data_IF_885827184143
#
_entry.id   IF_885827184143
#
_cell.length_a   1.000
_cell.length_b   1.000
_cell.length_c   1.000
_cell.angle_alpha   90.00
_cell.angle_beta   90.00
_cell.angle_gamma   90.00
#
_symmetry.space_group_name_H-M   'P 1'
#
loop_
_entity.id
_entity.type
_entity.pdbx_description
1 polymer ?
#
# COMPACT_ATOMS: atom_id res chain seq x y z
N UNK A 1 6.29 23.69 7.04
CA UNK A 1 6.41 22.24 6.33
C UNK A 1 7.92 21.55 7.30
N UNK A 2 7.77 20.56 7.74
CA UNK A 2 9.04 19.77 8.01
C UNK A 2 9.35 19.30 6.46
N UNK A 3 11.02 19.51 6.11
CA UNK A 3 11.24 18.90 4.62
C UNK A 3 11.06 17.59 4.46
N UNK A 4 10.54 17.00 3.52
CA UNK A 4 10.42 15.88 2.61
C UNK A 4 11.15 15.33 2.17
N UNK A 5 11.65 13.89 2.96
CA UNK A 5 12.93 13.75 3.01
C UNK A 5 12.84 12.07 2.28
N UNK A 6 13.56 12.34 1.41
CA UNK A 6 13.67 11.13 0.44
C UNK A 6 14.53 10.06 0.87
N UNK A 7 13.71 8.94 1.45
CA UNK A 7 14.12 7.28 1.25
C UNK A 7 15.32 7.08 0.78
N UNK A 8 16.58 6.53 1.54
CA UNK A 8 17.26 4.96 0.95
C UNK A 8 16.58 3.98 0.40
N UNK A 9 16.81 2.64 -0.55
CA UNK A 9 16.47 2.06 -0.32
C UNK A 9 16.38 0.99 1.06
N UNK A 10 17.31 0.87 1.65
CA UNK A 10 17.33 0.79 2.85
C UNK A 10 16.58 0.95 3.58
N UNK A 11 16.45 2.08 4.12
CA UNK A 11 15.42 2.69 4.37
C UNK A 11 13.87 2.14 4.25
N UNK A 12 13.61 2.56 2.92
CA UNK A 12 12.22 1.65 2.33
C UNK A 12 11.77 0.34 2.72
N UNK A 13 12.83 -0.20 2.77
CA UNK A 13 12.79 -1.58 3.02
C UNK A 13 12.13 -2.07 4.61
N UNK A 14 13.03 -0.87 5.04
CA UNK A 14 12.96 -0.89 6.66
C UNK A 14 11.81 -0.30 7.53
N UNK A 15 11.34 0.43 6.76
CA UNK A 15 9.59 1.13 6.68
C UNK A 15 8.43 0.42 6.27
N UNK A 16 8.76 -0.13 5.33
CA UNK A 16 7.86 -1.05 4.89
C UNK A 16 7.66 -2.74 5.50
N UNK A 17 8.82 -3.15 5.99
CA UNK A 17 9.14 -3.87 6.80
C UNK A 17 8.43 -3.89 8.36
N UNK A 18 8.62 -2.62 8.63
CA UNK A 18 8.00 -2.25 10.17
C UNK A 18 6.27 -2.12 10.09
N UNK A 19 5.91 -1.76 9.12
CA UNK A 19 4.69 -1.33 8.52
C UNK A 19 4.08 -2.85 8.49
N UNK A 20 4.54 -4.01 7.56
CA UNK A 20 4.29 -5.05 8.03
C UNK A 20 3.81 -5.67 9.35
N UNK A 21 4.89 -5.69 10.17
CA UNK A 21 5.11 -6.02 11.43
C UNK A 21 4.12 -5.78 12.14
N UNK A 22 3.92 -4.67 11.98
CA UNK A 22 2.63 -3.62 13.09
C UNK A 22 1.68 -3.57 12.16
N UNK A 23 0.90 -3.88 11.37
CA UNK A 23 -0.20 -4.02 10.93
C UNK A 23 -0.41 -3.15 10.51
N UNK A 24 0.38 -1.86 9.88
CA UNK A 24 -0.07 -0.33 10.15
C UNK A 24 -1.05 0.10 8.63
N UNK A 25 -2.14 0.96 9.09
CA UNK A 25 -3.33 1.28 8.04
C UNK A 25 -2.48 1.98 7.13
N UNK A 26 -3.01 1.76 5.70
CA UNK A 26 -2.43 2.35 4.73
C UNK A 26 -3.23 2.66 4.14
N UNK A 27 -3.63 4.19 3.39
CA UNK A 27 -4.51 4.65 2.79
C UNK A 27 -3.75 4.57 1.00
N UNK A 28 -4.85 4.15 0.04
CA UNK A 28 -4.61 3.90 -0.91
C UNK A 28 -5.02 4.77 -2.06
N UNK A 29 -4.74 5.58 -2.64
CA UNK A 29 -5.15 6.78 -3.39
C UNK A 29 -5.43 6.58 -5.01
N UNK A 30 -6.23 6.69 -5.66
CA UNK A 30 -6.55 5.86 -6.56
C UNK A 30 -7.52 7.23 -7.85
N UNK A 31 -6.54 7.38 -9.12
CA UNK A 31 -7.21 8.45 -10.13
C UNK A 31 -8.39 8.11 -10.49
N UNK A 32 -9.60 8.23 -10.34
CA UNK A 32 -10.89 7.92 -11.12
C UNK A 32 -11.42 9.58 -12.00
N UNK A 33 -12.24 8.98 -12.71
CA UNK A 33 -12.88 9.92 -13.77
C UNK A 33 -13.51 10.89 -12.76
N UNK A 34 -14.09 10.94 -11.72
CA UNK A 34 -14.34 12.04 -10.73
C UNK A 34 -13.38 12.62 -9.91
N UNK A 35 -12.11 12.08 -9.86
CA UNK A 35 -10.92 12.67 -9.44
C UNK A 35 -10.42 11.62 -8.28
N UNK A 36 -9.71 12.00 -7.12
CA UNK A 36 -8.91 11.52 -6.34
C UNK A 36 -9.93 10.39 -5.71
N UNK A 37 -9.90 9.11 -5.53
CA UNK A 37 -11.04 8.09 -4.32
C UNK A 37 -9.40 7.63 -3.46
N UNK A 38 -9.74 8.11 -2.23
CA UNK A 38 -8.65 7.63 -0.97
C UNK A 38 -9.64 5.85 -0.66
N UNK A 39 -8.86 4.86 -0.68
CA UNK A 39 -8.94 3.55 -0.08
C UNK A 39 -8.36 2.99 0.89
N UNK A 40 -9.28 2.22 2.14
CA UNK A 40 -8.27 1.96 3.47
C UNK A 40 -7.84 0.47 3.17
N UNK A 41 -6.47 0.31 3.61
CA UNK A 41 -5.83 -1.28 3.46
C UNK A 41 -5.01 -1.06 4.74
N UNK A 42 -4.45 -2.56 4.58
CA UNK A 42 -2.97 -2.81 5.78
C UNK A 42 -2.26 -3.30 5.05
N UNK A 43 -0.69 -3.47 5.26
CA UNK A 43 0.44 -4.20 5.09
C UNK A 43 0.16 -5.56 5.41
N UNK A 44 -0.27 -6.44 4.64
CA UNK A 44 0.02 -8.32 5.20
C UNK A 44 1.17 -8.90 5.05
N UNK A 45 1.94 -8.48 4.20
CA UNK A 45 3.42 -9.10 3.84
C UNK A 45 4.30 -8.04 3.22
N UNK A 46 5.54 -8.95 2.66
CA UNK A 46 6.33 -8.53 1.41
C UNK A 46 7.43 -9.51 1.02
N UNK A 47 7.69 -9.07 -0.33
CA UNK A 47 9.20 -9.83 -0.94
C UNK A 47 10.01 -8.65 -1.09
N UNK A 48 11.01 -9.41 -1.61
CA UNK A 48 12.03 -8.68 -2.36
C UNK A 48 11.87 -7.44 -3.48
N UNK A 49 10.73 -7.72 -4.02
CA UNK A 49 10.12 -7.22 -5.22
C UNK A 49 8.53 -6.25 -5.04
N UNK A 50 7.73 -7.05 -3.98
CA UNK A 50 6.59 -6.34 -3.93
C UNK A 50 6.14 -6.30 -2.34
N UNK A 51 5.19 -5.49 -2.02
CA UNK A 51 4.52 -5.49 -1.01
C UNK A 51 2.83 -5.54 -0.95
N UNK A 52 2.35 -6.59 -0.07
CA UNK A 52 1.15 -7.36 0.11
C UNK A 52 0.13 -6.46 0.73
N UNK A 53 -0.83 -5.86 -0.29
CA UNK A 53 -1.75 -4.83 0.86
C UNK A 53 -2.96 -6.05 0.89
N UNK A 54 -3.31 -5.75 1.71
CA UNK A 54 -5.17 -6.06 2.05
C UNK A 54 -5.68 -5.81 1.13
N UNK A 55 -6.74 -6.29 0.43
CA UNK A 55 -7.53 -5.49 -0.72
C UNK A 55 -8.48 -4.33 -0.47
N UNK A 56 -7.89 -3.30 -0.92
CA UNK A 56 -8.18 -1.79 -0.58
C UNK A 56 -9.61 -1.53 -0.68
N UNK A 57 -10.60 -1.13 0.36
CA UNK A 57 -11.74 -0.50 0.27
C UNK A 57 -11.98 0.99 0.78
N UNK A 58 -12.88 1.35 0.05
CA UNK A 58 -13.50 2.89 0.81
C UNK A 58 -14.96 2.07 1.69
N UNK A 59 -14.73 3.29 3.04
CA UNK A 59 -15.34 3.18 3.98
C UNK A 59 -17.23 3.13 3.89
N UNK A 60 -17.53 3.35 2.62
CA UNK A 60 -18.79 3.88 2.52
C UNK A 60 -19.16 2.48 0.65
N UNK A 61 -18.56 1.93 0.81
CA UNK A 61 -18.85 0.88 -0.40
C UNK A 61 -18.80 -0.26 -0.43
N UNK A 62 -19.55 -1.55 -0.49
CA UNK A 62 -19.63 -2.88 -0.34
C UNK A 62 -19.06 -3.05 -1.35
N UNK A 63 -18.72 -2.54 -2.68
CA UNK A 63 -18.43 -2.60 -3.84
C UNK A 63 -16.91 -2.55 -3.50
N UNK A 64 -16.46 -3.49 -3.68
CA UNK A 64 -14.91 -3.47 -3.99
C UNK A 64 -14.23 -3.23 -5.25
N UNK A 65 -13.07 -1.71 -5.50
CA UNK A 65 -12.77 -1.38 -6.64
C UNK A 65 -11.96 -2.92 -7.39
N UNK A 66 -11.96 -3.08 -8.75
CA UNK A 66 -11.10 -3.71 -9.17
C UNK A 66 -9.71 -3.14 -9.80
N UNK A 67 -8.62 -3.53 -9.58
CA UNK A 67 -7.34 -3.39 -9.87
C UNK A 67 -6.68 -4.14 -10.85
N UNK A 68 -6.54 -3.37 -11.99
CA UNK A 68 -5.87 -4.12 -13.20
C UNK A 68 -3.88 -4.14 -13.02
N UNK A 69 -3.21 -4.69 -13.43
CA UNK A 69 -2.17 -4.83 -13.42
C UNK A 69 -1.26 -3.22 -13.96
N UNK A 70 -0.51 -2.99 -13.54
CA UNK A 70 0.35 -1.79 -13.97
C UNK A 70 -0.62 -0.53 -13.87
N UNK A 71 -1.79 -0.06 -12.70
CA UNK A 71 -2.35 0.47 -12.77
C UNK A 71 -1.40 1.20 -11.31
N UNK A 72 -1.37 2.69 -11.87
CA UNK A 72 -0.53 3.23 -10.57
C UNK A 72 -1.47 3.85 -9.62
N UNK A 73 -0.83 3.82 -8.07
CA UNK A 73 -1.01 4.00 -7.00
C UNK A 73 -0.98 5.17 -6.09
N UNK A 74 -1.42 6.18 -5.66
CA UNK A 74 -0.79 6.84 -4.23
C UNK A 74 -0.74 6.21 -2.89
N UNK A 75 0.44 5.72 -2.27
CA UNK A 75 0.23 4.92 -1.16
C UNK A 75 0.83 5.48 -0.20
N UNK A 76 0.18 5.75 1.14
CA UNK A 76 0.64 6.57 1.81
C UNK A 76 0.12 5.97 3.40
N UNK A 77 1.54 6.01 4.59
CA UNK A 77 1.24 5.19 5.84
C UNK A 77 1.75 6.09 6.86
N UNK A 78 1.30 5.69 8.09
CA UNK A 78 2.24 6.45 9.20
C UNK A 78 2.80 5.25 9.83
N UNK A 79 4.08 5.69 10.06
CA UNK A 79 5.25 4.67 10.73
C UNK A 79 6.09 5.70 11.49
N UNK A 80 6.03 5.07 12.85
CA UNK A 80 6.86 5.76 13.95
C UNK A 80 6.17 7.41 13.98
N UNK A 81 7.30 8.32 13.92
CA UNK A 81 7.10 9.89 13.52
C UNK A 81 6.88 10.67 12.20
N UNK A 82 6.81 9.24 11.32
CA UNK A 82 6.77 10.09 9.80
C UNK A 82 5.79 9.95 8.93
N UNK A 83 4.91 10.76 8.30
CA UNK A 83 4.15 9.95 7.47
C UNK A 83 4.88 9.57 6.19
N UNK A 84 4.56 8.66 5.27
CA UNK A 84 5.80 7.70 4.52
C UNK A 84 4.25 7.90 3.20
N UNK A 85 4.84 8.42 2.22
CA UNK A 85 4.23 8.27 0.59
C UNK A 85 5.19 8.07 -0.54
N UNK A 86 4.30 7.29 -0.94
CA UNK A 86 5.26 6.60 -2.64
C UNK A 86 4.18 6.70 -3.44
N UNK A 87 4.15 6.26 -4.97
CA UNK A 87 3.52 5.75 -6.00
C UNK A 87 4.19 4.06 -5.93
N UNK A 88 2.99 3.65 -6.19
CA UNK A 88 2.94 2.17 -6.15
C UNK A 88 2.08 1.95 -8.05
N UNK A 89 3.20 0.83 -8.48
CA UNK A 89 2.31 -0.04 -9.70
C UNK A 89 1.94 -1.58 -8.54
N UNK A 90 0.40 -1.37 -9.24
CA UNK A 90 0.13 -3.15 -9.43
C UNK A 90 0.53 -3.75 -9.95
N UNK A 91 0.87 -5.22 -9.24
CA UNK A 91 1.83 -6.15 -9.99
C UNK A 91 0.71 -7.41 -9.84
N UNK A 92 -0.12 -7.34 -9.32
CA UNK A 92 -1.59 -7.82 -9.48
C UNK A 92 -2.79 -7.98 -8.54
N UNK A 93 -3.37 -8.84 -8.37
CA UNK A 93 -4.84 -9.31 -7.39
C UNK A 93 -4.41 -11.15 -6.73
N UNK A 94 -4.88 -11.38 -5.68
CA UNK A 94 -4.84 -12.80 -5.23
C UNK A 94 -5.29 -13.02 -3.96
N UNK A 95 -4.75 -13.96 -3.66
CA UNK A 95 -5.30 -14.38 -2.19
C UNK A 95 -4.19 -14.42 -1.32
N UNK A 96 -4.21 -14.34 0.17
CA UNK A 96 -3.40 -14.37 1.21
C UNK A 96 -3.83 -14.97 2.49
N UNK A 97 -3.16 -15.95 3.18
CA UNK A 97 -3.47 -16.45 4.43
C UNK A 97 -3.43 -15.51 5.41
N UNK A 98 -4.30 -15.16 6.01
CA UNK A 98 -3.92 -15.11 7.26
C UNK A 98 -4.43 -15.01 8.41
N UNK A 99 -4.00 -15.68 9.47
CA UNK A 99 -4.44 -16.72 10.68
C UNK A 99 -5.25 -17.69 10.28
N UNK A 100 -5.30 -18.08 9.41
CA UNK A 100 -5.84 -19.25 8.84
C UNK A 100 -7.22 -18.90 7.76
N UNK A 101 -7.20 -17.81 7.82
CA UNK A 101 -8.49 -17.05 6.59
C UNK A 101 -7.47 -16.53 5.54
N UNK A 102 -8.20 -16.97 4.28
CA UNK A 102 -7.92 -16.58 2.82
C UNK A 102 -8.73 -15.09 2.76
N UNK A 103 -7.47 -14.12 2.34
CA UNK A 103 -8.20 -12.69 2.44
C UNK A 103 -7.83 -12.75 0.75
N UNK A 104 -8.55 -11.45 -0.02
CA UNK A 104 -8.22 -10.75 -1.08
C UNK A 104 -7.24 -9.86 -1.20
N UNK A 105 -6.30 -9.73 -1.84
CA UNK A 105 -5.21 -8.86 -1.77
C UNK A 105 -4.71 -8.08 -3.10
N UNK A 106 -3.95 -6.78 -2.54
CA UNK A 106 -3.93 -6.33 -3.91
C UNK A 106 -1.69 -6.57 -3.99
N UNK A 107 -1.13 -7.13 -4.75
CA UNK A 107 0.60 -6.75 -5.01
C UNK A 107 0.58 -5.89 -5.70
N UNK A 108 2.07 -4.69 -5.07
CA UNK A 108 2.19 -3.63 -5.48
C UNK A 108 4.04 -3.67 -5.83
N UNK A 109 4.41 -3.29 -6.69
CA UNK A 109 5.78 -3.16 -6.65
C UNK A 109 6.03 -2.00 -4.93
N UNK A 110 7.50 -3.13 -4.85
CA UNK A 110 7.89 -1.98 -3.86
C UNK A 110 8.91 -0.38 -4.68
N UNK A 111 8.26 0.46 -3.83
CA UNK A 111 8.95 1.50 -4.29
C UNK A 111 10.21 1.44 -4.13
N UNK A 112 11.08 2.25 -5.40
CA UNK A 112 12.28 2.99 -5.42
C UNK A 112 12.36 4.00 -4.66
N UNK A 113 11.57 5.13 -4.19
CA UNK A 113 11.28 6.20 -3.92
C UNK A 113 10.64 6.24 -3.00
N UNK A 114 10.74 6.88 -1.53
CA UNK A 114 9.80 7.18 -0.95
C UNK A 114 9.92 8.74 0.01
N UNK A 115 9.32 9.19 0.14
CA UNK A 115 9.59 10.52 1.05
C UNK A 115 8.36 10.11 2.24
#
# INVERSE_FOLDING_TARGET
>A
MPPVRKLSTVEINRAVAGAVDRQVPVTVSVRTDQGWENLYSRFLDRTDEHAVLEMPRADDTAEARTFQEADRLGISFKFKHHKHVFTGTVAGTGTHSVGGRDVRVLRVCLPTQMH
#
